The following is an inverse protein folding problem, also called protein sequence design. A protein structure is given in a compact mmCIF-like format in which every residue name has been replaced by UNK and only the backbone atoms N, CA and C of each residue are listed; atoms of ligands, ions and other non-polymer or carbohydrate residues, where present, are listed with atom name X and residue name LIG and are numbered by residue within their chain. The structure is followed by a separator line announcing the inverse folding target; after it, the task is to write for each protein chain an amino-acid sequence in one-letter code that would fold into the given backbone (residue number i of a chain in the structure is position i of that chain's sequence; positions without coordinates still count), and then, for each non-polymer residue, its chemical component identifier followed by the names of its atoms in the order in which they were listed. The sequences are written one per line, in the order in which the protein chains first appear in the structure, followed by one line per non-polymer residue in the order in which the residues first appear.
data_IF_558075270896
#
_entry.id   IF_558075270896
#
_cell.length_a   1.000
_cell.length_b   1.000
_cell.length_c   1.000
_cell.angle_alpha   90.00
_cell.angle_beta   90.00
_cell.angle_gamma   90.00
#
_symmetry.space_group_name_H-M   'P 1'
#
loop_
_entity.id
_entity.type
_entity.pdbx_description
1 polymer ?
#
# COMPACT_ATOMS: atom_id res chain seq x y z
N UNK A 1 -2.62 -23.12 5.12
CA UNK A 1 -2.16 -22.56 6.11
C UNK A 1 -1.82 -20.81 5.23
N UNK A 2 -2.78 -20.23 5.40
CA UNK A 2 -2.90 -18.35 5.69
C UNK A 2 -2.28 -17.45 6.17
N UNK A 3 -1.56 -16.56 6.14
CA UNK A 3 -0.89 -15.70 6.73
C UNK A 3 -1.07 -14.25 6.40
N UNK A 4 -1.67 -13.58 7.18
CA UNK A 4 -2.07 -12.04 7.13
C UNK A 4 -1.09 -10.89 8.20
N UNK A 5 -0.60 -10.28 8.13
CA UNK A 5 0.07 -9.54 9.11
C UNK A 5 -0.46 -8.62 10.07
N UNK A 6 -0.03 -8.36 10.98
CA UNK A 6 -0.92 -7.86 12.01
C UNK A 6 -0.04 -8.06 13.70
N UNK A 7 0.39 -6.30 14.07
CA UNK A 7 0.63 -6.05 15.85
C UNK A 7 -0.45 -4.98 16.10
N UNK A 8 -1.25 -4.23 16.43
CA UNK A 8 -1.48 -3.41 16.58
C UNK A 8 -3.27 -3.48 16.53
N UNK A 9 -4.27 -3.24 16.97
CA UNK A 9 -5.44 -3.46 16.99
C UNK A 9 -6.47 -3.07 15.55
N UNK A 10 -5.56 -2.61 14.62
CA UNK A 10 -6.28 -1.67 13.66
C UNK A 10 -5.45 -2.39 12.25
N UNK A 11 -3.60 -1.77 12.48
CA UNK A 11 -3.30 -2.70 11.34
C UNK A 11 -3.34 -4.45 11.22
N UNK A 12 -3.61 -4.83 12.21
CA UNK A 12 -3.85 -6.29 11.97
C UNK A 12 -5.69 -6.54 11.41
N UNK A 13 -6.39 -5.49 11.78
CA UNK A 13 -7.96 -5.29 11.01
C UNK A 13 -7.78 -5.55 9.83
N UNK A 14 -6.87 -4.46 8.53
CA UNK A 14 -7.08 -4.58 7.20
C UNK A 14 -5.76 -5.71 6.77
N UNK A 15 -4.91 -6.00 7.62
CA UNK A 15 -4.46 -7.25 7.21
C UNK A 15 -5.06 -7.94 7.02
N UNK A 16 -5.93 -8.84 8.38
CA UNK A 16 -7.44 -9.66 8.34
C UNK A 16 -8.05 -9.40 7.39
N UNK A 17 -8.46 -8.26 6.85
CA UNK A 17 -9.52 -8.40 5.97
C UNK A 17 -9.02 -9.15 4.57
N UNK A 18 -7.69 -8.13 4.34
CA UNK A 18 -7.04 -8.62 2.98
C UNK A 18 -6.89 -10.18 3.11
N UNK A 19 -6.12 -10.73 3.72
CA UNK A 19 -6.25 -12.10 4.27
C UNK A 19 -8.09 -13.53 3.94
N UNK A 20 -8.83 -12.70 4.63
CA UNK A 20 -10.12 -13.04 4.25
C UNK A 20 -10.48 -13.25 3.12
N UNK A 21 -10.29 -11.71 2.59
CA UNK A 21 -10.35 -11.68 1.02
C UNK A 21 -9.56 -12.73 -0.35
N UNK A 22 -8.52 -12.71 0.42
CA UNK A 22 -8.11 -13.91 -0.50
C UNK A 22 -8.43 -15.53 -0.07
N UNK A 23 -8.82 -15.41 0.93
CA UNK A 23 -8.69 -16.90 1.42
C UNK A 23 -10.92 -17.13 0.80
N UNK A 24 -11.79 -16.21 0.97
CA UNK A 24 -12.89 -16.07 -0.02
C UNK A 24 -12.62 -16.46 -1.79
N UNK A 25 -11.55 -15.28 -2.31
CA UNK A 25 -11.14 -16.10 -3.45
C UNK A 25 -11.11 -17.39 -3.55
N UNK A 26 -10.11 -17.88 -3.22
CA UNK A 26 -9.51 -19.14 -2.98
C UNK A 26 -10.53 -20.23 -3.01
N UNK A 27 -11.62 -20.29 -1.77
CA UNK A 27 -12.59 -21.05 -2.10
C UNK A 27 -13.60 -20.85 -3.38
N UNK A 28 -14.02 -19.51 -3.55
CA UNK A 28 -14.74 -19.53 -4.77
C UNK A 28 -13.97 -20.39 -6.16
N UNK A 29 -12.77 -20.32 -6.20
CA UNK A 29 -11.82 -20.65 -7.05
C UNK A 29 -11.38 -21.89 -7.35
N UNK A 30 -11.81 -23.10 -6.38
CA UNK A 30 -11.42 -24.38 -5.69
C UNK A 30 -12.18 -25.05 -4.98
N UNK A 31 -11.73 -26.55 -4.82
CA UNK A 31 -12.65 -27.49 -3.71
C UNK A 31 -12.49 -27.01 -2.00
N UNK A 32 -11.68 -25.97 -2.12
CA UNK A 32 -11.14 -25.94 -0.55
C UNK A 32 -12.83 -25.42 0.21
N UNK A 33 -12.69 -25.41 1.34
CA UNK A 33 -14.13 -24.94 2.42
C UNK A 33 -13.20 -24.09 2.97
N UNK A 34 -13.71 -23.88 4.42
CA UNK A 34 -13.58 -22.60 5.04
C UNK A 34 -12.63 -23.34 6.29
N UNK A 35 -12.96 -24.73 6.67
CA UNK A 35 -12.21 -25.37 7.64
C UNK A 35 -10.24 -25.81 6.75
N UNK A 36 -10.45 -25.81 5.95
CA UNK A 36 -8.81 -25.95 5.24
C UNK A 36 -8.52 -25.30 4.84
N UNK A 37 -8.89 -23.80 5.31
CA UNK A 37 -7.75 -22.52 5.23
C UNK A 37 -7.71 -21.77 6.28
N UNK A 38 -6.78 -21.92 6.97
CA UNK A 38 -6.24 -21.44 8.25
C UNK A 38 -5.79 -20.21 8.43
N UNK A 39 -6.46 -19.13 8.95
CA UNK A 39 -5.11 -17.49 9.28
C UNK A 39 -4.71 -17.52 10.28
N UNK A 40 -3.17 -17.41 9.82
CA UNK A 40 -2.31 -17.01 11.05
C UNK A 40 -2.02 -15.41 10.88
N UNK A 41 -1.19 -14.92 12.09
CA UNK A 41 -1.31 -13.69 12.51
C UNK A 41 0.03 -13.65 12.85
N UNK A 42 0.94 -12.95 12.22
CA UNK A 42 2.61 -12.51 12.15
C UNK A 42 2.93 -11.09 13.00
N UNK A 43 3.38 -10.83 13.61
CA UNK A 43 4.44 -9.49 13.77
C UNK A 43 5.09 -9.27 13.05
N UNK A 44 5.34 -7.78 12.91
CA UNK A 44 6.25 -7.45 12.23
C UNK A 44 7.25 -6.34 12.33
N UNK A 45 8.41 -6.26 12.40
CA UNK A 45 9.11 -5.18 13.22
C UNK A 45 8.79 -3.70 12.56
N UNK A 46 8.43 -3.78 12.02
CA UNK A 46 7.91 -2.68 11.05
C UNK A 46 6.44 -2.26 11.96
N UNK A 47 5.87 -2.77 12.29
CA UNK A 47 4.72 -2.58 13.32
C UNK A 47 5.22 -1.95 15.05
N UNK A 48 6.42 -2.35 15.40
CA UNK A 48 6.61 -1.93 16.93
C UNK A 48 7.39 -0.37 16.54
N UNK A 49 7.55 0.09 15.00
CA UNK A 49 8.33 1.34 15.18
C UNK A 49 7.28 2.50 14.79
N UNK A 50 6.77 3.09 15.94
CA UNK A 50 5.84 4.11 15.99
C UNK A 50 6.58 5.51 15.78
N UNK A 51 7.49 6.03 16.20
CA UNK A 51 8.17 7.31 16.96
C UNK A 51 8.63 7.91 15.48
N UNK A 52 9.10 6.85 15.01
CA UNK A 52 10.00 7.76 13.52
C UNK A 52 9.82 7.16 12.28
N UNK A 53 10.11 8.14 11.14
CA UNK A 53 9.94 7.54 9.94
C UNK A 53 10.82 5.95 9.37
N UNK A 54 10.05 5.05 9.24
CA UNK A 54 10.84 4.00 8.49
C UNK A 54 12.03 4.16 8.05
N UNK A 55 12.22 5.03 6.74
CA UNK A 55 13.37 5.92 5.98
C UNK A 55 14.69 6.01 7.19
N UNK A 56 13.98 6.53 8.11
CA UNK A 56 15.56 6.85 9.07
C UNK A 56 15.49 5.98 10.25
N UNK A 57 14.94 4.21 10.14
CA UNK A 57 15.27 3.33 10.73
C UNK A 57 16.38 2.65 10.08
N UNK A 58 16.09 2.37 8.53
CA UNK A 58 17.20 1.34 7.74
C UNK A 58 16.99 0.28 7.99
N UNK A 59 15.85 -0.28 6.73
CA UNK A 59 16.15 -1.89 6.78
C UNK A 59 14.93 -2.25 5.74
N UNK A 60 15.30 -2.21 4.08
CA UNK A 60 14.62 -3.07 3.39
C UNK A 60 13.39 -4.07 3.82
N UNK A 61 12.18 -3.83 3.65
CA UNK A 61 11.47 -5.47 4.31
C UNK A 61 10.99 -5.36 5.21
N UNK A 62 10.96 -4.17 6.27
CA UNK A 62 10.99 -4.26 7.46
C UNK A 62 9.39 -4.78 7.81
N UNK A 63 8.15 -5.17 7.12
CA UNK A 63 7.38 -5.65 7.06
C UNK A 63 7.03 -6.68 6.38
N UNK A 64 7.66 -7.40 5.57
CA UNK A 64 7.50 -8.71 4.87
C UNK A 64 8.87 -9.90 5.61
N UNK A 65 9.88 -8.84 5.84
CA UNK A 65 10.80 -10.40 6.45
C UNK A 65 10.51 -11.48 7.32
N UNK A 66 9.74 -11.24 8.57
CA UNK A 66 9.32 -11.69 9.25
C UNK A 66 7.64 -12.88 9.02
N UNK A 67 7.30 -12.60 8.08
CA UNK A 67 6.09 -13.22 7.13
C UNK A 67 7.43 -14.29 6.18
N UNK A 68 7.87 -13.61 5.38
CA UNK A 68 8.98 -14.37 4.35
C UNK A 68 9.44 -15.62 5.04
N UNK A 69 10.56 -15.40 6.19
CA UNK A 69 11.21 -16.00 7.13
C UNK A 69 10.23 -17.52 7.23
N UNK A 70 9.02 -17.63 7.59
CA UNK A 70 7.43 -18.01 8.07
C UNK A 70 7.30 -18.96 6.25
N UNK A 71 7.21 -18.43 5.33
CA UNK A 71 7.19 -19.44 3.58
C UNK A 71 8.33 -20.30 4.05
N UNK A 72 9.36 -19.38 4.31
CA UNK A 72 11.00 -20.01 3.78
C UNK A 72 10.74 -21.42 4.36
N UNK A 73 10.73 -21.80 6.01
CA UNK A 73 10.58 -22.51 6.63
C UNK A 73 9.60 -23.46 6.58
N UNK A 74 8.56 -23.40 6.21
CA UNK A 74 7.43 -24.11 5.67
C UNK A 74 6.21 -23.86 6.53
N UNK A 75 6.21 -22.82 7.08
CA UNK A 75 5.39 -22.61 8.59
C UNK A 75 4.21 -22.35 8.28
N UNK A 76 3.92 -21.38 6.62
CA UNK A 76 2.88 -21.46 5.92
C UNK A 76 3.07 -21.52 4.72
N UNK A 77 1.85 -21.73 3.88
CA UNK A 77 2.15 -21.92 2.86
C UNK A 77 1.85 -20.73 1.28
N UNK A 78 1.40 -19.48 1.99
CA UNK A 78 0.73 -18.52 1.25
C UNK A 78 0.70 -17.04 2.63
N UNK A 79 1.30 -16.05 1.63
CA UNK A 79 1.55 -14.76 2.87
C UNK A 79 0.76 -13.74 1.80
N UNK A 80 0.16 -12.69 2.84
CA UNK A 80 -0.41 -11.66 1.73
C UNK A 80 -0.23 -10.82 2.37
N UNK A 81 -0.15 -9.38 1.36
CA UNK A 81 0.45 -8.08 1.35
C UNK A 81 -0.19 -6.93 0.48
N UNK A 82 -0.25 -6.03 1.34
CA UNK A 82 -0.45 -4.77 0.49
C UNK A 82 1.14 -4.52 -0.19
N UNK A 83 0.43 -4.68 -1.65
CA UNK A 83 1.42 -4.45 -2.43
C UNK A 83 2.65 -2.91 -2.33
N UNK A 84 2.36 -2.07 -2.20
CA UNK A 84 3.01 -1.20 -2.24
C UNK A 84 3.82 -1.05 -0.80
N UNK A 85 3.54 -2.03 0.14
CA UNK A 85 4.43 -2.18 1.48
C UNK A 85 5.64 -3.64 1.06
N UNK A 86 5.53 -3.66 0.28
CA UNK A 86 6.60 -4.79 -0.58
C UNK A 86 7.66 -4.08 -0.98
N UNK A 87 9.22 -4.23 -0.53
CA UNK A 87 9.99 -4.41 -1.53
C UNK A 87 10.21 -4.38 -3.20
N UNK A 88 10.59 -3.99 -3.96
CA UNK A 88 10.54 -3.73 -4.98
C UNK A 88 11.57 -5.35 -5.65
N UNK A 89 12.62 -5.61 -4.66
CA UNK A 89 13.42 -6.41 -5.37
C UNK A 89 12.73 -7.62 -4.23
N UNK A 90 12.50 -8.69 -4.92
CA UNK A 90 11.84 -10.19 -4.42
C UNK A 90 12.76 -10.91 -3.25
N UNK A 91 12.45 -11.63 -2.51
CA UNK A 91 13.36 -12.38 -1.94
C UNK A 91 13.54 -13.77 -2.10
N UNK A 92 14.95 -13.98 -2.35
CA UNK A 92 15.20 -14.96 -2.90
C UNK A 92 14.80 -16.28 -2.37
N UNK A 93 13.91 -17.27 -3.47
CA UNK A 93 12.99 -18.19 -2.77
C UNK A 93 11.58 -18.25 -3.01
N UNK A 94 11.56 -16.85 -3.08
CA UNK A 94 9.77 -16.80 -2.92
C UNK A 94 9.23 -16.19 -4.64
N UNK A 95 8.51 -16.16 -4.49
CA UNK A 95 7.53 -15.62 -5.96
C UNK A 95 6.36 -14.50 -5.28
N UNK A 96 6.31 -13.29 -5.39
CA UNK A 96 4.69 -12.46 -5.51
C UNK A 96 4.29 -12.40 -7.27
N UNK A 97 3.65 -13.06 -7.48
CA UNK A 97 3.13 -13.37 -9.11
C UNK A 97 1.48 -13.57 -8.96
N UNK A 98 1.09 -12.89 -7.99
CA UNK A 98 -0.22 -13.44 -7.88
C UNK A 98 -1.04 -12.34 -7.24
N UNK A 99 -2.09 -11.60 -7.71
CA UNK A 99 -2.67 -10.42 -7.71
C UNK A 99 -4.06 -10.37 -7.54
N UNK A 100 -5.15 -9.99 -6.58
CA UNK A 100 -6.40 -9.22 -6.28
C UNK A 100 -7.05 -8.57 -7.61
N UNK A 101 -8.01 -8.10 -8.03
CA UNK A 101 -8.33 -6.88 -8.22
C UNK A 101 -8.28 -6.01 -7.93
N UNK A 102 -7.47 -4.69 -8.50
CA UNK A 102 -6.60 -3.59 -7.95
C UNK A 102 -8.11 -3.10 -7.46
N UNK A 103 -7.99 -2.36 -5.99
CA UNK A 103 -9.45 -1.56 -5.55
C UNK A 103 -8.59 0.12 -6.16
N UNK A 104 -9.52 1.23 -5.67
CA UNK A 104 -9.34 2.25 -6.04
C UNK A 104 -7.86 2.92 -5.26
N UNK A 105 -7.06 2.90 -6.35
CA UNK A 105 -5.49 3.76 -5.81
C UNK A 105 -5.89 5.35 -5.22
N UNK A 106 -6.24 5.69 -5.68
CA UNK A 106 -6.25 7.18 -5.50
C UNK A 106 -5.96 7.45 -3.80
N UNK A 107 -5.18 8.76 -3.30
CA UNK A 107 -5.58 9.52 -2.18
C UNK A 107 -6.46 10.06 -1.62
N UNK A 108 -6.66 10.36 -1.05
CA UNK A 108 -8.05 10.96 -0.04
C UNK A 108 -7.43 11.75 1.50
N UNK A 109 -8.50 12.91 1.43
CA UNK A 109 -8.12 13.84 2.66
C UNK A 109 -9.02 13.74 3.48
N UNK A 110 -8.75 13.11 5.09
CA UNK A 110 -9.74 13.40 6.01
C UNK A 110 -9.43 15.15 6.63
N UNK A 111 -10.60 15.61 6.91
CA UNK A 111 -10.04 17.20 7.58
C UNK A 111 -11.33 17.28 8.60
N UNK A 112 -10.82 18.36 9.53
CA UNK A 112 -11.65 18.53 10.33
C UNK A 112 -12.53 19.64 9.84
N UNK A 113 -13.95 18.79 10.36
CA UNK A 113 -15.13 19.53 9.86
C UNK A 113 -15.24 19.69 8.03
N UNK A 114 -16.56 20.28 7.98
CA UNK A 114 -16.99 19.92 6.02
C UNK A 114 -16.75 20.28 5.57
N UNK A 115 -15.38 20.54 5.19
CA UNK A 115 -14.01 21.73 4.23
C UNK A 115 -13.25 20.68 2.94
N UNK A 116 -13.06 21.48 2.14
CA UNK A 116 -12.65 20.80 1.19
C UNK A 116 -11.07 21.45 1.67
N UNK A 117 -10.05 20.37 0.59
CA UNK A 117 -8.47 20.64 0.95
C UNK A 117 -8.18 22.06 0.47
N UNK A 118 -8.63 22.35 -0.46
CA UNK A 118 -8.44 24.25 -1.31
C UNK A 118 -8.99 25.06 -0.04
N UNK A 119 -9.73 24.79 0.66
CA UNK A 119 -10.32 25.54 1.66
C UNK A 119 -9.37 25.31 3.21
N UNK A 120 -8.52 25.01 3.20
CA UNK A 120 -7.69 25.27 3.98
C UNK A 120 -6.72 26.21 4.55
N UNK A 121 -7.05 26.65 5.94
CA UNK A 121 -6.39 27.60 6.14
C UNK A 121 -4.46 27.86 5.64
N UNK A 122 -3.53 29.21 5.33
CA UNK A 122 -2.48 28.92 5.31
C UNK A 122 -1.96 28.68 6.40
N UNK A 123 -1.00 28.01 5.92
CA UNK A 123 0.52 27.27 7.19
C UNK A 123 -0.80 26.09 7.87
N UNK A 124 -2.15 25.16 6.76
CA UNK A 124 -2.67 24.41 7.93
C UNK A 124 -1.37 22.55 7.78
N UNK A 125 -1.50 22.18 9.19
CA UNK A 125 -0.66 21.12 9.21
C UNK A 125 -1.36 19.58 8.55
N UNK A 126 -0.79 19.55 7.88
CA UNK A 126 -1.41 18.04 6.93
C UNK A 126 -0.04 17.37 7.23
N UNK A 127 -0.91 15.87 8.05
CA UNK A 127 -0.46 14.60 8.60
C UNK A 127 -0.24 13.85 7.43
N UNK A 128 1.25 13.21 7.03
CA UNK A 128 1.67 12.61 6.17
C UNK A 128 3.04 11.94 6.60
N UNK A 129 2.96 10.51 6.68
CA UNK A 129 4.82 10.24 6.95
C UNK A 129 5.70 9.55 5.12
N UNK A 130 4.71 10.04 4.47
CA UNK A 130 5.03 9.59 3.13
C UNK A 130 6.02 10.89 2.43
N UNK A 131 7.02 10.71 2.01
CA UNK A 131 8.06 12.28 1.39
C UNK A 131 7.05 11.84 0.23
N UNK A 132 6.51 10.92 -0.77
CA UNK A 132 5.77 11.35 -2.05
C UNK A 132 4.94 12.21 -1.77
N UNK A 133 4.00 11.88 -0.97
CA UNK A 133 2.55 12.97 -0.19
C UNK A 133 3.23 13.75 0.00
N UNK A 134 4.00 14.42 0.48
CA UNK A 134 4.23 15.53 1.00
C UNK A 134 4.45 16.28 -0.06
N UNK A 135 5.45 15.88 -0.89
CA UNK A 135 6.15 16.35 -2.22
C UNK A 135 4.81 17.12 -2.97
N UNK A 136 4.08 15.96 -3.12
CA UNK A 136 3.06 16.39 -4.37
C UNK A 136 1.97 16.99 -3.71
N UNK A 137 2.00 17.17 -2.39
CA UNK A 137 0.75 18.11 -1.67
C UNK A 137 1.42 19.89 -2.04
N UNK A 138 2.88 19.89 -1.39
CA UNK A 138 3.48 21.04 -1.08
C UNK A 138 3.49 21.58 -2.51
N UNK A 139 3.63 21.12 -4.23
CA UNK A 139 3.59 20.76 -5.20
C UNK A 139 1.78 21.68 -5.62
N UNK A 140 1.07 20.81 -4.99
CA UNK A 140 -0.36 21.37 -5.07
C UNK A 140 -0.76 22.79 -4.23
N UNK A 141 -0.15 22.59 -2.90
CA UNK A 141 -0.32 23.43 -1.73
C UNK A 141 0.95 24.09 -1.03
N UNK A 142 1.65 25.07 -1.92
CA UNK A 142 3.02 25.47 -1.21
C UNK A 142 2.96 25.94 -0.08
N UNK A 143 2.13 26.68 0.23
CA UNK A 143 1.66 27.45 2.13
C UNK A 143 1.15 26.19 3.09
N UNK A 144 0.84 24.86 2.78
CA UNK A 144 0.41 24.17 3.88
C UNK A 144 2.26 23.67 4.30
N UNK A 145 2.11 22.95 6.18
CA UNK A 145 2.68 22.20 6.02
C UNK A 145 2.52 21.02 6.29
N UNK A 146 3.65 20.18 5.91
CA UNK A 146 3.66 18.71 6.12
C UNK A 146 4.24 18.44 7.37
N UNK A 147 3.55 17.51 8.54
CA UNK A 147 4.06 16.80 9.84
C UNK A 147 3.87 15.09 10.03
N UNK A 148 4.98 14.79 10.18
CA UNK A 148 4.75 13.31 10.43
C UNK A 148 3.64 12.75 11.43
N UNK A 149 2.71 11.85 10.93
CA UNK A 149 1.82 11.07 11.58
C UNK A 149 2.22 9.94 11.25
N UNK A 150 2.42 8.97 12.43
CA UNK A 150 2.56 7.45 12.41
C UNK A 150 1.29 6.62 13.16
N UNK A 151 1.15 5.67 13.28
CA UNK A 151 -0.57 5.10 13.89
C UNK A 151 -1.08 4.06 12.61
N UNK A 152 -1.55 3.85 12.74
CA UNK A 152 -2.59 2.76 12.11
C UNK A 152 -3.83 3.84 11.76
N UNK A 153 -4.42 3.36 10.82
CA UNK A 153 -6.02 4.53 10.40
C UNK A 153 -6.49 5.04 11.74
N UNK A 154 -6.83 4.23 12.19
CA UNK A 154 -7.50 4.67 13.66
C UNK A 154 -6.86 5.67 14.74
N UNK A 155 -5.36 5.52 14.38
CA UNK A 155 -4.89 6.06 15.83
C UNK A 155 -4.79 7.99 14.72
N UNK A 156 -4.58 7.67 13.52
CA UNK A 156 -4.15 9.08 12.89
C UNK A 156 -5.65 9.75 12.60
N UNK A 157 -6.67 9.39 12.56
CA UNK A 157 -8.26 9.80 12.40
C UNK A 157 -8.51 10.36 13.92
N UNK A 158 -7.92 9.58 15.01
CA UNK A 158 -8.12 10.27 16.52
C UNK A 158 -7.02 11.65 16.73
N UNK A 159 -5.64 11.33 16.15
CA UNK A 159 -5.01 12.53 16.29
C UNK A 159 -5.38 13.38 16.01
N UNK A 160 -5.92 13.59 14.29
CA UNK A 160 -6.54 14.35 13.40
C UNK A 160 -8.20 15.26 14.38
N UNK A 161 -8.93 14.68 15.13
CA UNK A 161 -10.00 14.96 16.09
C UNK A 161 -9.53 15.27 17.36
N UNK A 162 -8.49 15.07 17.59
CA UNK A 162 -7.37 15.41 18.84
C UNK A 162 -7.17 16.71 18.34
N UNK A 163 -7.18 17.44 17.34
CA UNK A 163 -6.40 18.76 16.60
C UNK A 163 -5.78 18.92 16.49
N UNK A 164 -4.36 17.49 16.41
CA UNK A 164 -2.87 18.03 15.91
C UNK A 164 -2.44 18.15 14.66
N UNK A 165 -3.49 18.19 13.61
CA UNK A 165 -3.65 18.41 12.21
C UNK A 165 -4.80 18.60 12.08
N UNK A 166 -4.43 19.76 10.87
CA UNK A 166 -5.84 20.01 10.09
C UNK A 166 -6.22 19.08 8.86
N UNK A 167 -5.25 18.31 8.31
CA UNK A 167 -6.02 17.29 7.52
C UNK A 167 -5.09 16.20 7.52
N UNK A 168 -5.37 15.22 6.96
CA UNK A 168 -4.80 13.76 6.97
C UNK A 168 -4.51 13.22 5.72
N UNK A 169 -3.69 12.68 5.14
CA UNK A 169 -2.96 11.77 3.61
C UNK A 169 -3.34 10.43 3.86
N UNK A 170 -4.53 9.66 3.37
CA UNK A 170 -4.53 8.30 3.41
C UNK A 170 -4.76 8.28 2.02
N UNK A 171 -4.49 6.50 2.11
CA UNK A 171 -4.71 5.71 0.60
C UNK A 171 -6.23 5.55 0.84
N UNK A 172 -7.34 5.82 -0.44
CA UNK A 172 -8.51 4.93 -0.68
C UNK A 172 -8.78 3.75 -0.21
N UNK A 173 -7.68 2.87 -0.84
CA UNK A 173 -8.56 1.42 -0.86
C UNK A 173 -8.45 0.77 1.03
N UNK A 174 -7.47 1.60 1.74
CA UNK A 174 -7.29 1.35 2.95
C UNK A 174 -8.28 1.65 3.62
N UNK A 175 -8.89 3.10 3.39
CA UNK A 175 -10.03 3.38 4.57
C UNK A 175 -11.63 2.56 3.76
N UNK A 176 -11.49 2.40 2.56
CA UNK A 176 -12.35 1.25 1.62
C UNK A 176 -13.05 0.05 2.27
N UNK A 177 -11.14 -0.36 2.98
CA UNK A 177 -11.25 -1.97 2.99
C UNK A 177 -11.43 -1.83 4.95
N UNK A 178 -11.93 -0.94 5.18
CA UNK A 178 -12.23 -0.05 7.25
C UNK A 178 -13.34 -0.05 7.21
N UNK A 179 -14.27 0.12 5.97
CA UNK A 179 -15.72 0.78 5.45
C UNK A 179 -15.78 2.06 6.58
N UNK A 180 -15.05 2.94 6.20
CA UNK A 180 -14.58 4.36 6.89
C UNK A 180 -15.07 5.31 5.38
N UNK A 181 -15.50 4.98 4.50
CA UNK A 181 -15.82 5.92 3.28
C UNK A 181 -16.31 7.34 3.84
N UNK A 182 -17.22 7.24 4.75
CA UNK A 182 -17.74 8.72 5.33
C UNK A 182 -17.37 9.37 6.08
N UNK A 183 -15.95 9.17 6.46
CA UNK A 183 -14.82 10.57 6.76
C UNK A 183 -14.16 11.00 5.63
N UNK A 184 -14.57 10.01 4.26
CA UNK A 184 -13.65 11.22 3.33
C UNK A 184 -14.20 12.07 3.08
N UNK A 185 -13.09 13.87 3.22
CA UNK A 185 -13.86 15.27 3.25
C UNK A 185 -13.31 15.25 1.57
N UNK A 186 -12.19 14.55 1.25
CA UNK A 186 -11.62 14.43 -0.40
C UNK A 186 -11.31 13.49 -0.90
N UNK A 187 -11.20 13.46 -2.46
CA UNK A 187 -10.85 12.50 -3.10
C UNK A 187 -9.99 12.88 -3.96
N UNK A 188 -8.32 12.91 -4.02
CA UNK A 188 -7.60 13.62 -5.09
C UNK A 188 -7.66 12.77 -6.77
N UNK A 189 -7.43 13.25 -7.54
CA UNK A 189 -7.58 12.34 -9.00
C UNK A 189 -5.77 12.04 -8.54
N UNK A 190 -5.52 11.02 -9.89
CA UNK A 190 -4.20 10.63 -9.83
C UNK A 190 -3.61 11.31 -10.44
N UNK A 191 -3.80 12.74 -11.31
CA UNK A 191 -2.90 13.73 -11.71
C UNK A 191 -2.53 14.58 -10.61
N UNK A 192 -3.42 14.73 -10.00
CA UNK A 192 -2.95 15.60 -8.95
C UNK A 192 -1.89 14.96 -7.59
N UNK A 193 -2.20 14.12 -7.28
CA UNK A 193 -1.55 12.99 -6.89
C UNK A 193 -1.05 11.30 -7.17
N UNK A 194 -0.54 11.17 -7.83
CA UNK A 194 0.41 10.20 -8.21
C UNK A 194 0.33 9.05 -7.15
N UNK A 195 0.14 7.97 -6.99
CA UNK A 195 -0.12 6.91 -5.77
C UNK A 195 1.13 6.62 -5.96
N UNK A 196 1.65 5.78 -4.65
CA UNK A 196 2.50 4.73 -4.85
C UNK A 196 2.60 3.55 -5.62
N UNK A 197 3.57 2.59 -6.48
CA UNK A 197 3.42 1.96 -7.23
C UNK A 197 2.84 0.61 -6.26
N UNK A 198 1.87 -0.23 -6.80
CA UNK A 198 0.91 -1.10 -6.41
C UNK A 198 -0.31 -1.08 -5.26
N UNK A 199 -0.12 0.75 -4.91
CA UNK A 199 -1.35 1.04 -3.97
C UNK A 199 -2.84 0.47 -4.30
N UNK A 200 -3.37 -0.04 -3.65
CA UNK A 200 -4.73 -0.67 -3.77
C UNK A 200 -4.66 -2.01 -4.50
N UNK A 201 -3.77 -2.81 -4.25
CA UNK A 201 -3.32 -3.99 -4.82
C UNK A 201 -3.14 -5.13 -3.57
N UNK A 202 -4.18 -6.21 -3.18
CA UNK A 202 -3.55 -7.45 -2.53
C UNK A 202 -2.63 -7.95 -3.74
N UNK A 203 -1.57 -8.47 -3.34
CA UNK A 203 -0.43 -9.66 -3.55
C UNK A 203 -0.34 -10.76 -2.52
N UNK A 204 -0.25 -11.83 -2.81
CA UNK A 204 0.06 -13.19 -2.46
C UNK A 204 1.16 -13.70 -2.86
N UNK A 205 1.91 -13.85 -1.66
CA UNK A 205 3.99 -14.31 -1.95
C UNK A 205 3.48 -16.12 -1.85
N UNK A 206 4.13 -16.86 -1.98
CA UNK A 206 4.03 -18.26 -2.03
C UNK A 206 5.69 -18.89 -2.12
N UNK A 207 6.19 -19.60 -2.09
CA UNK A 207 7.17 -20.30 -2.35
C UNK A 207 7.64 -20.74 -3.81
N UNK A 208 8.62 -20.36 -4.48
CA UNK A 208 8.94 -20.04 -6.14
C UNK A 208 9.06 -21.23 -6.64
N UNK A 209 9.28 -22.69 -5.80
CA UNK A 209 9.51 -23.90 -5.72
C UNK A 209 7.77 -24.66 -5.97
N UNK A 210 7.02 -24.21 -5.30
CA UNK A 210 5.96 -24.71 -4.90
C UNK A 210 4.75 -24.62 -5.93
N UNK A 211 4.96 -25.53 -6.98
CA UNK A 211 4.33 -25.59 -8.83
C UNK A 211 2.81 -25.69 -7.93
N UNK A 212 2.44 -26.76 -7.20
CA UNK A 212 1.10 -26.93 -7.04
C UNK A 212 0.19 -25.48 -6.26
N UNK A 213 0.99 -24.65 -5.44
CA UNK A 213 0.28 -23.48 -4.99
C UNK A 213 1.07 -22.66 -6.13
N UNK A 214 1.43 -22.33 -6.90
CA UNK A 214 1.43 -21.34 -8.00
C UNK A 214 0.15 -21.61 -8.94
N UNK A 215 0.04 -23.02 -9.30
CA UNK A 215 -1.00 -23.50 -10.13
C UNK A 215 -2.28 -23.28 -9.62
N UNK A 216 -2.43 -23.32 -8.09
CA UNK A 216 -3.72 -22.93 -7.27
C UNK A 216 -4.05 -21.81 -7.65
N UNK A 217 -2.84 -20.48 -7.21
CA UNK A 217 -3.26 -19.12 -7.21
C UNK A 217 -3.41 -18.13 -8.56
N UNK A 218 -2.93 -19.23 -9.27
CA UNK A 218 -2.99 -18.47 -11.31
C UNK A 218 -4.43 -18.65 -11.27
N UNK A 219 -5.45 -19.18 -10.19
CA UNK A 219 -6.74 -19.04 -10.42
C UNK A 219 -7.56 -18.34 -9.99
N UNK A 220 -7.13 -17.03 -9.02
CA UNK A 220 -7.65 -16.34 -8.60
C UNK A 220 -6.75 -14.84 -8.78
N UNK A 221 -5.68 -15.26 -10.05
CA UNK A 221 -4.79 -13.66 -10.17
C UNK A 221 -5.68 -12.94 -11.38
N UNK A 222 -5.94 -11.85 -10.85
CA UNK A 222 -6.58 -10.95 -12.03
C UNK A 222 -5.54 -10.38 -13.40
N UNK A 223 -6.00 -10.98 -14.50
CA UNK A 223 -4.94 -10.43 -15.33
C UNK A 223 -4.21 -9.10 -15.54
N UNK A 224 -5.69 -7.70 -15.48
CA UNK A 224 -5.59 -6.57 -15.69
C UNK A 224 -4.26 -5.88 -14.67
N UNK A 225 -4.85 -6.73 -13.54
CA UNK A 225 -4.06 -5.96 -12.27
C UNK A 225 -2.68 -6.55 -12.12
N UNK A 226 -2.42 -7.84 -12.70
CA UNK A 226 -0.76 -8.51 -12.93
C UNK A 226 -0.26 -7.64 -14.02
N UNK A 227 -0.74 -7.19 -14.94
CA UNK A 227 0.00 -6.31 -15.71
C UNK A 227 0.30 -5.10 -15.08
N UNK A 228 -0.66 -4.31 -14.28
CA UNK A 228 -0.28 -3.27 -14.01
C UNK A 228 0.54 -3.09 -12.84
N UNK A 229 0.65 -4.29 -12.15
CA UNK A 229 1.73 -4.32 -10.82
C UNK A 229 2.95 -4.10 -11.42
N UNK A 230 2.91 -4.98 -12.42
CA UNK A 230 4.35 -5.88 -13.06
C UNK A 230 5.28 -4.38 -13.43
N UNK A 231 4.07 -3.53 -14.41
CA UNK A 231 4.78 -2.38 -15.01
C UNK A 231 5.36 -1.52 -14.03
N UNK A 232 4.41 -0.82 -12.74
CA UNK A 232 4.73 -0.36 -11.28
C UNK A 232 5.74 -0.55 -11.04
N UNK A 233 6.44 -1.93 -10.58
CA UNK A 233 7.15 -2.48 -9.73
C UNK A 233 8.31 -2.43 -10.73
N UNK A 234 8.20 -2.97 -11.89
CA UNK A 234 9.22 -2.60 -12.73
C UNK A 234 10.34 -1.37 -13.09
N UNK A 235 9.45 0.01 -12.60
CA UNK A 235 10.26 1.33 -12.93
C UNK A 235 10.46 1.21 -11.58
N UNK A 236 9.93 1.00 -10.52
CA UNK A 236 10.32 1.02 -8.44
C UNK A 236 11.63 0.28 -8.84
N UNK A 237 12.28 -1.16 -9.48
CA UNK A 237 13.11 -1.88 -9.38
C UNK A 237 13.90 -0.81 -10.08
N UNK A 238 13.95 -0.45 -11.21
CA UNK A 238 14.89 0.31 -12.15
C UNK A 238 15.16 1.69 -11.37
N UNK A 239 14.96 2.14 -10.29
CA UNK A 239 14.86 3.36 -9.90
C UNK A 239 15.76 3.05 -8.52
N UNK A 240 15.86 1.24 -7.95
CA UNK A 240 16.05 0.95 -6.60
C UNK A 240 15.83 1.40 -5.37
N UNK A 241 13.96 1.97 -6.15
CA UNK A 241 13.33 2.22 -4.91
C UNK A 241 13.06 1.45 -4.17
N UNK A 242 11.89 2.16 -3.00
CA UNK A 242 11.51 1.18 -1.72
C UNK A 242 10.10 2.33 -1.54
N UNK A 243 9.81 1.77 -0.48
CA UNK A 243 8.03 2.38 -0.14
C UNK A 243 8.65 3.41 0.60
N UNK A 244 9.98 4.26 0.66
CA UNK A 244 10.44 4.87 1.35
C UNK A 244 10.71 6.36 0.05
N UNK A 245 10.93 5.54 -0.81
CA UNK A 245 11.47 6.50 -2.19
C UNK A 245 10.31 7.62 -1.93
N UNK A 246 10.68 8.76 -2.34
CA UNK A 246 9.54 9.90 -3.15
C UNK A 246 9.10 9.74 -4.17
N UNK A 247 8.60 8.58 -4.42
CA UNK A 247 7.91 8.30 -6.11
C UNK A 247 6.79 7.89 -6.00
N UNK A 248 6.25 8.47 -7.25
CA UNK A 248 4.62 7.79 -7.18
C UNK A 248 4.62 6.78 -8.79
N UNK A 249 3.48 6.48 -8.99
CA UNK A 249 3.89 5.29 -10.17
C UNK A 249 2.11 4.81 -10.31
N UNK A 250 1.81 5.29 -11.03
CA UNK A 250 0.75 4.75 -11.37
C UNK A 250 0.50 3.92 -13.05
N UNK A 251 0.06 3.06 -12.82
CA UNK A 251 -0.43 2.81 -14.88
C UNK A 251 -2.06 2.32 -14.60
N UNK A 252 -2.50 2.95 -16.04
CA UNK A 252 -3.71 2.36 -16.45
C UNK A 252 -3.73 1.72 -18.01
N UNK A 253 -4.92 0.81 -18.24
CA UNK A 253 -5.04 -0.24 -19.72
C UNK A 253 -5.76 0.54 -20.21
N UNK A 254 -6.26 0.69 -21.13
CA UNK A 254 -7.11 1.09 -21.87
C UNK A 254 -6.69 0.87 -23.50
N UNK A 255 -7.83 0.01 -23.95
CA UNK A 255 -7.83 -0.40 -25.66
C UNK A 255 -6.18 -1.30 -25.56
N UNK A 256 -6.28 -2.28 -24.82
CA UNK A 256 -4.94 -3.15 -24.71
C UNK A 256 -3.26 -2.54 -24.64
N UNK A 257 -3.20 -1.20 -24.48
CA UNK A 257 -2.41 -0.34 -24.13
C UNK A 257 -1.93 -0.18 -22.53
N UNK A 258 -0.83 0.09 -22.28
CA UNK A 258 -0.35 -0.06 -20.87
C UNK A 258 0.18 1.43 -20.73
N UNK A 259 -1.02 2.36 -20.10
CA UNK A 259 0.14 3.77 -20.01
C UNK A 259 0.54 3.73 -18.31
N UNK A 260 1.66 3.78 -18.34
CA UNK A 260 2.43 4.45 -16.92
C UNK A 260 2.77 6.03 -16.84
N UNK A 261 2.50 6.41 -15.78
CA UNK A 261 3.07 7.42 -15.35
C UNK A 261 3.60 8.00 -14.09
N UNK A 262 4.53 8.53 -14.18
CA UNK A 262 5.70 8.44 -12.78
C UNK A 262 6.34 9.66 -12.77
N UNK A 263 6.46 10.29 -10.53
CA UNK A 263 6.75 11.25 -10.74
C UNK A 263 8.01 11.38 -9.50
N UNK A 264 9.22 11.11 -9.48
CA UNK A 264 9.84 11.13 -8.62
C UNK A 264 10.55 12.57 -8.21
N UNK A 265 10.82 12.31 -6.91
CA UNK A 265 11.32 13.49 -6.29
C UNK A 265 12.70 13.57 -5.39
N UNK A 266 13.88 14.58 -5.48
CA UNK A 266 14.74 14.21 -4.55
C UNK A 266 14.47 14.18 -3.12
N UNK A 267 15.27 13.80 -2.90
CA UNK A 267 15.21 13.58 -1.18
C UNK A 267 14.93 15.20 -0.43
N UNK A 268 15.12 16.12 -0.74
CA UNK A 268 15.05 17.41 -0.28
C UNK A 268 13.85 18.03 -1.27
N UNK A 269 13.29 17.42 -2.07
CA UNK A 269 12.42 17.80 -2.69
C UNK A 269 12.76 19.34 -3.81
N UNK A 270 13.44 19.15 -4.26
CA UNK A 270 14.11 20.81 -5.26
C UNK A 270 14.16 19.94 -6.72
N UNK A 271 14.00 18.78 -6.71
CA UNK A 271 14.18 18.55 -8.16
C UNK A 271 12.93 17.45 -8.15
N UNK A 272 12.41 17.78 -9.26
CA UNK A 272 11.07 16.80 -9.38
C UNK A 272 11.30 15.87 -11.06
N UNK A 273 11.15 14.90 -11.41
CA UNK A 273 10.91 14.68 -12.74
C UNK A 273 9.80 13.86 -13.35
N UNK A 274 8.96 14.51 -13.65
CA UNK A 274 7.85 13.46 -14.44
C UNK A 274 7.41 13.23 -15.40
N UNK A 275 7.14 11.65 -15.78
CA UNK A 275 6.99 11.29 -17.25
C UNK A 275 6.12 10.10 -17.13
N UNK A 276 4.92 10.67 -18.67
CA UNK A 276 3.81 9.69 -18.58
C UNK A 276 4.35 8.87 -20.49
N UNK A 277 4.02 7.70 -20.36
CA UNK A 277 4.38 7.02 -21.13
C UNK A 277 3.32 5.83 -21.92
N UNK A 278 2.86 5.47 -23.15
CA UNK A 278 1.87 4.16 -23.35
C UNK A 278 3.02 3.06 -24.26
#
# INVERSE_FOLDING_TARGET
RLLSRGLGDVYKRQALLYAQKVKEKIIEATNFTDQDINIEKISTKGDEIQDTRLSDVGGKGLFSSSIEQELQKNNIDIAVHALKDMPAIETNGLLTDTFLERTDAREIAIINGNKKFKDLKKNAVIGTSSYRRQFQIKKIRPDVNCKLIRGNVDTRIKKLADGEYDAIILSYAGIKYLKLEDKISEIFSIEEIIPSAGQGIIAIQCRENDKDMISMLKKINHKETYQRAHAERNILKILEGDCETAVGIHSKIYENKITVEAELFSLDGSQRFYEKKS
#
